data_IF_814652019974
#
_entry.id   IF_814652019974
#
_cell.length_a   1.000
_cell.length_b   1.000
_cell.length_c   1.000
_cell.angle_alpha   90.00
_cell.angle_beta   90.00
_cell.angle_gamma   90.00
#
_symmetry.space_group_name_H-M   'P 1'
#
loop_
_entity.id
_entity.type
_entity.pdbx_description
1 polymer ?
#
# COMPACT_ATOMS: atom_id res chain seq x y z
N UNK A 1 57.13 7.02 49.59
CA UNK A 1 55.77 8.26 50.20
C UNK A 1 56.02 8.97 48.25
N UNK A 2 53.95 9.34 48.71
CA UNK A 2 53.75 10.11 47.84
C UNK A 2 53.98 9.83 46.00
N UNK A 3 52.84 10.28 45.36
CA UNK A 3 51.23 9.98 45.58
C UNK A 3 51.26 10.44 43.92
N UNK A 4 50.61 9.89 42.93
CA UNK A 4 49.49 10.64 41.90
C UNK A 4 49.49 9.38 41.13
N UNK A 5 48.64 8.71 40.25
CA UNK A 5 46.75 9.44 40.36
C UNK A 5 45.73 9.18 39.93
N UNK A 6 45.25 8.16 39.89
CA UNK A 6 43.83 7.56 39.55
C UNK A 6 42.39 8.50 38.83
N UNK A 7 42.47 7.33 37.36
CA UNK A 7 40.91 7.39 37.00
C UNK A 7 41.04 8.19 35.67
N UNK A 8 40.22 8.21 34.58
CA UNK A 8 39.64 6.71 34.19
C UNK A 8 39.50 6.64 32.57
N UNK A 9 38.83 5.59 32.42
CA UNK A 9 38.30 5.49 30.45
C UNK A 9 37.54 6.25 30.24
N UNK A 10 37.45 6.68 29.09
CA UNK A 10 36.36 7.43 28.27
C UNK A 10 36.57 6.87 26.99
N UNK A 11 35.33 5.86 26.99
CA UNK A 11 34.60 4.82 25.87
C UNK A 11 33.47 6.03 25.86
N UNK A 12 33.52 6.42 24.62
CA UNK A 12 32.03 7.10 24.46
C UNK A 12 32.14 7.74 23.05
N UNK A 13 30.79 7.64 22.40
CA UNK A 13 29.97 8.30 21.27
C UNK A 13 30.62 7.64 20.03
N UNK A 14 30.45 6.58 19.70
CA UNK A 14 29.61 6.00 18.05
C UNK A 14 28.35 5.58 18.63
N UNK A 15 27.56 6.40 18.47
CA UNK A 15 26.18 6.35 18.82
C UNK A 15 25.23 6.87 17.27
N UNK A 16 25.26 5.88 16.05
CA UNK A 16 24.65 6.14 14.65
C UNK A 16 23.20 7.18 14.86
N UNK A 17 22.57 7.81 14.56
CA UNK A 17 21.62 8.55 14.67
C UNK A 17 20.06 7.80 13.89
N UNK A 18 19.73 6.42 14.31
CA UNK A 18 18.58 6.18 13.89
C UNK A 18 17.40 6.68 14.46
N UNK A 19 16.85 7.32 12.70
CA UNK A 19 15.96 8.49 12.56
C UNK A 19 14.91 8.33 13.74
N UNK A 20 14.68 9.91 14.73
CA UNK A 20 14.13 9.55 15.69
C UNK A 20 12.33 9.75 15.28
N UNK A 21 11.83 8.82 14.82
CA UNK A 21 10.40 9.10 14.46
C UNK A 21 9.86 8.10 15.41
N UNK A 22 8.45 9.14 15.73
CA UNK A 22 7.85 7.95 17.09
C UNK A 22 7.70 6.68 16.50
N UNK A 23 7.53 5.95 17.51
CA UNK A 23 6.43 4.28 16.55
C UNK A 23 5.47 4.90 15.93
N UNK A 24 4.32 5.45 16.59
CA UNK A 24 3.27 5.73 15.68
C UNK A 24 3.43 6.38 14.57
N UNK A 25 4.37 7.09 14.16
CA UNK A 25 4.66 7.94 12.99
C UNK A 25 5.51 6.67 11.82
N UNK A 26 5.96 5.39 12.23
CA UNK A 26 6.51 4.34 11.53
C UNK A 26 4.87 3.53 10.96
N UNK A 27 4.26 3.59 11.65
CA UNK A 27 3.18 3.22 11.54
C UNK A 27 2.46 3.65 10.46
N UNK A 28 1.77 4.90 10.84
CA UNK A 28 1.47 5.57 9.96
C UNK A 28 2.22 5.71 7.72
N UNK A 29 3.60 5.79 8.32
CA UNK A 29 4.82 5.62 7.05
C UNK A 29 4.42 4.34 6.20
N UNK A 30 4.34 3.13 7.12
CA UNK A 30 4.07 1.53 6.40
C UNK A 30 2.71 1.65 5.20
N UNK A 31 1.73 2.48 6.28
CA UNK A 31 0.43 2.67 5.58
C UNK A 31 0.63 3.40 4.13
N UNK A 32 1.54 4.62 4.19
CA UNK A 32 1.76 5.35 2.92
C UNK A 32 2.16 4.51 2.05
N UNK A 33 3.25 3.66 2.36
CA UNK A 33 4.08 2.55 1.23
C UNK A 33 3.17 1.67 0.92
N UNK A 34 2.20 1.21 2.23
CA UNK A 34 1.60 -0.02 1.32
C UNK A 34 0.49 0.41 0.59
N UNK A 35 0.13 1.95 0.33
CA UNK A 35 -0.62 3.06 -0.86
C UNK A 35 -0.14 2.78 -2.36
N UNK A 36 1.44 3.26 -1.97
CA UNK A 36 2.36 3.35 -3.05
C UNK A 36 2.20 1.69 -3.69
N UNK A 37 2.23 0.73 -2.67
CA UNK A 37 3.19 -0.50 -3.44
C UNK A 37 1.61 -1.24 -4.02
N UNK A 38 0.37 -0.60 -3.57
CA UNK A 38 -1.28 -0.86 -4.10
C UNK A 38 -1.02 -0.26 -5.57
N UNK A 39 -0.75 0.56 -5.60
CA UNK A 39 -0.77 1.88 -6.74
C UNK A 39 -0.15 1.19 -8.08
N UNK A 40 1.78 1.12 -7.58
CA UNK A 40 2.41 0.52 -8.18
C UNK A 40 1.37 -1.16 -8.64
N UNK A 41 1.31 -1.65 -8.23
CA UNK A 41 0.50 -2.95 -8.61
C UNK A 41 -1.10 -2.73 -9.43
N UNK A 42 -1.43 -1.91 -9.66
CA UNK A 42 -2.71 -1.90 -10.47
C UNK A 42 -1.64 -0.88 -11.87
N UNK A 43 -0.84 -0.06 -11.85
CA UNK A 43 -0.41 0.07 -12.82
C UNK A 43 0.46 -1.07 -13.79
N UNK A 44 1.49 -2.11 -13.14
CA UNK A 44 1.76 -3.29 -13.36
C UNK A 44 0.62 -3.95 -14.23
N UNK A 45 -0.73 -4.30 -13.49
CA UNK A 45 -1.22 -5.10 -13.77
C UNK A 45 -2.23 -4.47 -15.45
N UNK A 46 -2.39 -3.02 -15.77
CA UNK A 46 -2.25 -2.86 -16.94
C UNK A 46 -1.40 -2.78 -17.98
N UNK A 47 0.00 -2.93 -17.85
CA UNK A 47 0.61 -3.13 -18.41
C UNK A 47 0.53 -5.08 -19.06
N UNK A 48 0.34 -5.86 -18.09
CA UNK A 48 0.31 -7.23 -17.89
C UNK A 48 -1.04 -7.58 -18.73
N UNK A 49 -2.42 -6.68 -19.43
CA UNK A 49 -2.93 -6.78 -19.79
C UNK A 49 -2.83 -6.93 -21.19
N UNK A 50 -2.43 -5.99 -21.67
CA UNK A 50 -1.58 -5.61 -23.08
C UNK A 50 -0.30 -6.82 -23.04
N UNK A 51 0.49 -7.25 -22.21
CA UNK A 51 1.83 -8.41 -22.51
C UNK A 51 1.84 -8.98 -21.44
N UNK A 52 1.03 -10.15 -20.86
CA UNK A 52 1.01 -11.58 -20.53
C UNK A 52 2.27 -12.10 -20.19
N UNK A 53 3.26 -11.85 -19.95
CA UNK A 53 4.61 -12.27 -19.74
C UNK A 53 5.26 -10.98 -18.60
N UNK A 54 4.61 -9.75 -18.75
CA UNK A 54 4.64 -8.56 -17.56
C UNK A 54 4.02 -9.04 -16.60
N UNK A 55 4.15 -9.89 -15.50
CA UNK A 55 3.47 -10.34 -14.63
C UNK A 55 3.86 -10.14 -13.02
N UNK A 56 5.36 -10.74 -13.34
CA UNK A 56 6.42 -10.69 -11.96
C UNK A 56 6.75 -9.35 -11.23
N UNK A 57 6.09 -8.20 -11.49
CA UNK A 57 6.10 -7.25 -11.40
C UNK A 57 4.81 -7.08 -10.18
N UNK A 58 4.15 -7.64 -10.59
CA UNK A 58 2.64 -7.91 -9.91
C UNK A 58 2.92 -8.64 -8.70
N UNK A 59 3.16 -9.77 -8.79
CA UNK A 59 2.94 -10.69 -7.87
C UNK A 59 4.56 -10.15 -6.58
N UNK A 60 5.54 -9.36 -6.92
CA UNK A 60 6.11 -8.65 -6.44
C UNK A 60 6.13 -7.93 -5.35
N UNK A 61 4.74 -6.96 -5.61
CA UNK A 61 3.66 -6.06 -5.03
C UNK A 61 3.29 -6.79 -4.28
N UNK A 62 2.35 -8.09 -4.44
CA UNK A 62 1.60 -8.47 -3.57
C UNK A 62 2.23 -8.83 -2.29
N UNK A 63 3.43 -10.00 -2.51
CA UNK A 63 4.64 -10.27 -1.51
C UNK A 63 4.39 -8.99 -0.66
N UNK A 64 5.40 -7.53 -1.47
CA UNK A 64 5.65 -6.23 -0.30
C UNK A 64 4.30 -6.22 0.91
N UNK A 65 2.77 -6.32 0.17
CA UNK A 65 1.68 -6.12 0.47
C UNK A 65 1.90 -6.80 2.05
N UNK A 66 1.71 -7.82 1.35
CA UNK A 66 2.16 -9.16 2.29
C UNK A 66 2.52 -9.04 3.78
N UNK A 67 4.06 -8.20 3.34
CA UNK A 67 4.84 -7.90 4.31
C UNK A 67 4.54 -6.67 5.02
N UNK A 68 4.12 -6.10 4.72
CA UNK A 68 3.96 -4.13 5.13
C UNK A 68 2.70 -4.66 6.18
N UNK A 69 1.39 -5.44 5.56
CA UNK A 69 0.37 -6.44 6.33
C UNK A 69 1.11 -6.74 7.89
N UNK A 70 1.68 -7.88 7.72
CA UNK A 70 2.50 -8.38 8.73
C UNK A 70 3.70 -7.86 9.71
N UNK A 71 4.31 -6.82 9.02
CA UNK A 71 5.17 -5.87 10.04
C UNK A 71 4.11 -4.72 10.69
N UNK A 72 2.96 -4.54 9.69
CA UNK A 72 1.87 -3.23 11.31
C UNK A 72 1.16 -4.52 12.42
N UNK A 73 0.70 -5.75 11.93
CA UNK A 73 0.30 -6.60 13.06
C UNK A 73 1.48 -6.63 14.24
N UNK A 74 2.56 -6.96 13.88
CA UNK A 74 3.52 -7.20 14.98
C UNK A 74 3.94 -5.99 15.64
N UNK A 75 3.48 -5.18 15.04
CA UNK A 75 3.95 -3.70 15.71
C UNK A 75 2.53 -2.87 16.40
N UNK A 76 1.48 -2.53 15.86
CA UNK A 76 0.50 -2.12 16.45
C UNK A 76 0.23 -2.87 17.76
N UNK A 77 0.31 -4.14 17.83
CA UNK A 77 -0.07 -3.81 19.54
C UNK A 77 0.64 -3.07 20.59
N UNK A 78 1.95 -3.19 20.64
CA UNK A 78 2.80 -2.81 21.53
C UNK A 78 2.07 -1.03 21.29
N UNK A 79 2.45 -0.26 20.24
CA UNK A 79 1.93 1.18 20.37
C UNK A 79 0.41 1.19 20.66
N UNK A 80 -0.51 0.75 20.22
CA UNK A 80 -1.89 0.81 21.23
C UNK A 80 -2.02 0.89 22.33
N UNK A 81 -1.21 0.01 23.31
CA UNK A 81 -0.89 -0.05 24.68
C UNK A 81 -0.22 1.60 25.27
N UNK A 82 0.48 1.88 24.27
CA UNK A 82 0.78 3.76 24.66
C UNK A 82 0.84 4.86 24.32
N UNK A 83 -0.38 4.69 23.58
CA UNK A 83 -1.58 4.97 22.63
C UNK A 83 -2.04 6.07 23.04
N UNK A 84 -2.96 7.37 22.94
CA UNK A 84 -4.10 8.05 24.03
C UNK A 84 -5.00 8.07 22.77
N UNK A 85 -6.31 8.24 23.19
CA UNK A 85 -7.48 7.47 22.60
C UNK A 85 -7.41 8.28 21.12
N UNK A 86 -7.08 9.41 20.51
CA UNK A 86 -6.90 10.03 19.37
C UNK A 86 -5.91 9.23 18.75
N UNK A 87 -4.48 9.06 19.25
CA UNK A 87 -3.66 7.96 18.14
C UNK A 87 -4.05 6.79 17.97
N UNK A 88 -5.15 6.31 19.14
CA UNK A 88 -5.50 4.48 18.98
C UNK A 88 -6.49 4.76 17.60
N UNK A 89 -7.44 5.89 17.27
CA UNK A 89 -8.33 5.85 16.38
C UNK A 89 -7.65 5.98 15.04
N UNK A 90 -6.60 6.94 15.23
CA UNK A 90 -5.60 7.06 13.55
C UNK A 90 -4.98 5.35 13.75
N UNK A 91 -4.27 4.65 14.26
CA UNK A 91 -3.65 3.48 14.74
C UNK A 91 -5.10 2.33 14.22
N UNK A 92 -6.16 2.24 14.34
CA UNK A 92 -7.04 1.42 14.07
C UNK A 92 -7.71 2.10 12.58
N UNK A 93 -7.52 3.15 12.06
CA UNK A 93 -7.77 3.23 10.61
C UNK A 93 -6.21 3.35 9.67
N UNK A 94 -5.30 3.03 10.17
CA UNK A 94 -4.21 2.26 10.04
C UNK A 94 -4.71 1.38 9.30
N UNK A 95 -4.39 -0.14 10.66
CA UNK A 95 -5.14 -0.75 10.37
C UNK A 95 -5.82 -1.76 9.36
N UNK A 96 -6.86 -0.55 9.39
CA UNK A 96 -8.31 -1.31 8.51
C UNK A 96 -7.68 -0.69 7.12
N UNK A 97 -6.52 0.09 6.82
CA UNK A 97 -6.33 0.69 5.12
C UNK A 97 -5.41 -0.75 5.06
N UNK A 98 -4.48 -1.27 5.66
CA UNK A 98 -3.69 -2.49 5.48
C UNK A 98 -4.09 -3.37 4.81
N UNK A 99 -5.19 -4.29 5.93
CA UNK A 99 -6.02 -5.02 5.67
C UNK A 99 -6.69 -5.04 4.07
N UNK A 100 -7.49 -3.43 3.44
CA UNK A 100 -8.15 -3.46 2.42
C UNK A 100 -7.01 -3.34 1.55
N UNK A 101 -5.61 -3.16 1.65
CA UNK A 101 -4.42 -2.49 0.94
C UNK A 101 -4.02 -3.78 0.23
N UNK A 102 -3.64 -4.89 1.54
CA UNK A 102 -3.26 -6.15 0.97
C UNK A 102 -4.56 -6.86 0.21
N UNK A 103 -5.64 -7.12 1.00
CA UNK A 103 -6.97 -7.47 0.05
C UNK A 103 -6.91 -7.26 -1.96
N UNK A 104 -6.60 -5.77 -2.15
CA UNK A 104 -6.29 -4.87 -3.24
C UNK A 104 -5.29 -5.51 -3.87
N UNK A 105 -4.42 -5.94 -3.58
CA UNK A 105 -2.80 -6.87 -4.21
C UNK A 105 -3.63 -8.17 -4.48
N UNK A 106 -4.04 -8.72 -3.42
CA UNK A 106 -4.23 -9.73 -3.51
C UNK A 106 -5.20 -10.15 -4.67
N UNK A 107 -6.20 -9.50 -5.02
CA UNK A 107 -7.19 -9.10 -6.02
C UNK A 107 -6.92 -8.71 -7.05
N UNK A 108 -5.85 -7.97 -7.29
CA UNK A 108 -4.94 -7.41 -8.83
C UNK A 108 -4.03 -8.51 -9.00
N UNK A 109 -3.31 -9.87 -8.21
CA UNK A 109 -2.56 -10.60 -8.55
C UNK A 109 -3.60 -11.70 -9.18
N UNK A 110 -4.65 -12.26 -8.32
CA UNK A 110 -5.59 -13.11 -9.35
C UNK A 110 -6.17 -12.91 -10.41
N UNK A 111 -6.60 -11.29 -10.74
CA UNK A 111 -7.03 -10.44 -11.74
C UNK A 111 -5.75 -10.84 -13.14
N UNK A 112 -4.29 -10.36 -12.82
CA UNK A 112 -3.53 -10.78 -13.71
C UNK A 112 -3.01 -12.70 -14.33
N UNK A 113 -3.24 -13.14 -13.06
CA UNK A 113 -3.76 -14.25 -13.27
C UNK A 113 -4.49 -15.22 -13.87
N UNK A 114 -5.63 -14.72 -14.18
CA UNK A 114 -6.90 -15.13 -14.68
C UNK A 114 -6.51 -14.18 -16.33
N UNK A 115 -5.87 -13.39 -16.47
CA UNK A 115 -6.07 -12.24 -17.90
C UNK A 115 -5.21 -13.19 -18.27
N UNK A 116 -3.74 -13.75 -18.09
CA UNK A 116 -3.08 -14.82 -18.95
C UNK A 116 -3.34 -15.80 -19.22
N UNK A 117 -4.66 -16.45 -18.27
CA UNK A 117 -5.87 -18.29 -18.67
C UNK A 117 -6.72 -17.72 -19.91
N UNK A 118 -7.01 -16.36 -19.90
CA UNK A 118 -8.05 -16.09 -20.79
C UNK A 118 -7.29 -14.93 -22.14
N UNK A 119 -6.27 -15.11 -22.12
CA UNK A 119 -5.65 -13.82 -23.10
C UNK A 119 -6.00 -14.20 -24.48
N UNK A 120 -5.87 -15.04 -25.01
CA UNK A 120 -6.51 -15.85 -26.47
C UNK A 120 -7.66 -15.94 -26.71
N UNK A 121 -8.17 -15.36 -25.91
CA UNK A 121 -10.36 -15.06 -26.13
C UNK A 121 -10.84 -13.88 -25.66
N UNK A 122 -9.88 -12.94 -25.49
CA UNK A 122 -9.89 -11.27 -25.42
C UNK A 122 -9.90 -10.85 -26.44
N UNK A 123 -10.89 -10.22 -26.95
CA UNK A 123 -10.68 -9.04 -28.45
C UNK A 123 -9.78 -7.99 -27.68
N UNK A 124 -10.21 -7.28 -28.65
CA UNK A 124 -9.12 -5.95 -28.70
C UNK A 124 -9.92 -5.05 -27.83
N UNK A 125 -11.30 -5.28 -27.54
CA UNK A 125 -12.08 -3.92 -27.41
C UNK A 125 -12.11 -4.30 -25.90
N UNK A 126 -12.46 -5.90 -25.12
CA UNK A 126 -12.33 -5.75 -24.07
C UNK A 126 -10.64 -5.75 -23.59
N UNK A 127 -9.73 -6.08 -24.14
CA UNK A 127 -8.55 -5.10 -23.64
C UNK A 127 -8.56 -3.69 -23.56
N UNK A 128 -8.58 -3.24 -24.03
CA UNK A 128 -9.03 -1.73 -23.89
C UNK A 128 -9.40 -1.23 -22.91
N UNK A 129 -11.16 -2.00 -22.35
CA UNK A 129 -11.57 -1.96 -21.71
C UNK A 129 -11.02 -2.22 -20.19
N UNK A 130 -10.48 -3.15 -19.87
CA UNK A 130 -9.83 -3.68 -19.16
C UNK A 130 -8.65 -3.09 -18.78
N UNK A 131 -7.86 -2.32 -19.64
CA UNK A 131 -6.72 -1.36 -19.14
C UNK A 131 -7.34 -0.20 -18.73
N UNK A 132 -8.63 0.14 -19.19
CA UNK A 132 -8.91 1.42 -19.15
C UNK A 132 -9.47 1.39 -17.51
N UNK A 133 -10.19 0.13 -17.33
CA UNK A 133 -10.12 -0.06 -15.55
C UNK A 133 -9.54 0.06 -14.91
N UNK A 134 -8.11 -0.44 -14.64
CA UNK A 134 -6.41 -0.77 -13.97
C UNK A 134 -6.25 0.82 -14.19
N UNK A 135 -6.49 2.22 -15.22
CA UNK A 135 -5.94 3.32 -14.98
C UNK A 135 -6.89 4.09 -14.07
N UNK A 136 -7.69 3.91 -13.93
CA UNK A 136 -9.22 4.27 -13.02
C UNK A 136 -8.73 3.48 -11.76
N UNK A 137 -8.54 2.29 -11.65
CA UNK A 137 -8.09 2.36 -9.73
C UNK A 137 -7.05 2.14 -9.92
N UNK A 138 -5.90 2.57 -10.50
CA UNK A 138 -4.62 3.50 -9.99
C UNK A 138 -4.87 4.75 -9.73
N UNK A 139 -5.63 5.49 -10.19
CA UNK A 139 -5.80 6.96 -10.06
C UNK A 139 -6.53 6.72 -8.56
N UNK A 140 -7.96 5.79 -8.50
CA UNK A 140 -8.10 5.92 -7.22
C UNK A 140 -7.55 5.62 -6.17
N UNK A 141 -6.34 4.59 -6.06
CA UNK A 141 -5.27 4.48 -4.90
C UNK A 141 -4.47 5.43 -4.77
N UNK A 142 -4.14 6.26 -6.08
CA UNK A 142 -3.51 7.85 -5.82
C UNK A 142 -3.78 8.77 -5.13
N UNK A 143 -5.41 8.50 -5.19
CA UNK A 143 -6.26 9.88 -4.97
C UNK A 143 -6.38 9.73 -2.89
N UNK A 144 -6.30 8.32 -2.58
CA UNK A 144 -7.14 8.21 -1.39
C UNK A 144 -5.61 7.89 -0.76
N UNK A 145 -4.81 7.70 -1.36
CA UNK A 145 -3.48 7.71 -0.46
C UNK A 145 -3.14 9.37 -0.25
N UNK A 146 -3.22 10.51 -1.20
CA UNK A 146 -3.30 11.77 -0.89
C UNK A 146 -4.08 12.66 0.11
N UNK A 147 -5.32 11.84 0.12
CA UNK A 147 -6.80 11.88 0.80
C UNK A 147 -6.38 11.49 2.51
N UNK A 148 -5.92 10.25 2.75
CA UNK A 148 -5.55 9.73 3.76
C UNK A 148 -4.54 10.38 4.49
N UNK A 149 -3.32 10.57 3.47
CA UNK A 149 -1.75 11.11 4.02
C UNK A 149 -2.44 13.31 5.08
N UNK A 150 -3.16 13.97 4.05
CA UNK A 150 -3.62 15.19 3.95
C UNK A 150 -4.89 14.88 5.15
N UNK A 151 -5.51 14.10 5.53
CA UNK A 151 -6.70 13.61 6.32
C UNK A 151 -7.95 14.79 5.53
N UNK A 152 -7.70 14.70 4.30
CA UNK A 152 -9.10 15.54 3.25
C UNK A 152 -9.94 14.64 3.07
N UNK A 153 -11.51 14.88 3.61
CA UNK A 153 -12.79 14.24 3.65
C UNK A 153 -13.14 14.55 2.21
N UNK A 154 -13.17 15.54 1.50
CA UNK A 154 -13.67 15.94 0.55
C UNK A 154 -12.93 14.80 -0.77
N UNK A 155 -11.49 15.08 -0.61
CA UNK A 155 -11.00 14.18 -2.00
C UNK A 155 -11.51 12.39 -1.57
N UNK A 156 -11.05 11.84 -0.22
CA UNK A 156 -11.81 10.76 0.10
C UNK A 156 -13.53 10.41 -0.36
N UNK A 157 -14.31 11.52 0.04
CA UNK A 157 -15.83 11.39 -0.96
C UNK A 157 -15.51 11.50 -2.73
N UNK A 158 -14.72 12.26 -3.15
CA UNK A 158 -13.93 12.26 -4.28
C UNK A 158 -13.90 10.45 -4.92
N UNK A 159 -13.12 9.90 -4.32
CA UNK A 159 -12.90 8.62 -4.50
C UNK A 159 -13.66 7.77 -4.28
N UNK A 160 -14.65 8.09 -3.59
CA UNK A 160 -16.16 7.33 -3.45
C UNK A 160 -16.54 7.63 -4.54
N UNK A 161 -16.83 8.45 -5.26
CA UNK A 161 -17.63 8.77 -6.29
C UNK A 161 -17.20 8.43 -8.03
N UNK A 162 -15.77 7.88 -8.06
CA UNK A 162 -14.97 7.80 -9.06
C UNK A 162 -15.53 6.06 -9.38
N UNK A 163 -15.63 5.38 -8.43
CA UNK A 163 -15.86 3.92 -8.56
C UNK A 163 -17.01 3.80 -9.44
N UNK A 164 -17.78 4.37 -9.50
CA UNK A 164 -18.70 4.63 -10.55
C UNK A 164 -18.24 4.33 -12.10
N UNK A 165 -16.88 4.99 -12.46
CA UNK A 165 -16.56 4.87 -13.91
C UNK A 165 -16.02 3.17 -13.64
N UNK A 166 -15.56 2.24 -13.17
CA UNK A 166 -15.17 0.93 -12.90
C UNK A 166 -16.73 0.69 -13.50
N UNK A 167 -17.53 0.48 -12.58
CA UNK A 167 -18.91 0.38 -12.86
C UNK A 167 -19.18 0.10 -14.23
N UNK A 168 -19.42 1.05 -14.58
CA UNK A 168 -19.36 1.65 -15.85
C UNK A 168 -18.95 0.65 -16.46
N UNK A 169 -17.65 0.60 -16.78
CA UNK A 169 -16.85 -0.53 -17.38
C UNK A 169 -17.18 -1.78 -17.75
N UNK A 170 -17.16 -2.39 -16.30
CA UNK A 170 -17.24 -3.52 -16.03
C UNK A 170 -18.81 -3.97 -16.62
N UNK A 171 -19.63 -2.71 -16.58
CA UNK A 171 -20.81 -3.53 -17.26
C UNK A 171 -21.08 -2.91 -19.08
N UNK A 172 -20.35 -2.52 -19.54
CA UNK A 172 -20.15 -2.52 -20.64
C UNK A 172 -19.66 -4.11 -21.07
N UNK A 173 -18.70 -4.22 -20.38
CA UNK A 173 -17.78 -5.80 -20.97
C UNK A 173 -19.06 -7.02 -20.77
N UNK A 174 -19.35 -6.92 -19.58
CA UNK A 174 -20.32 -7.96 -18.74
C UNK A 174 -21.82 -7.71 -20.24
N UNK A 175 -22.32 -7.11 -21.11
CA UNK A 175 -23.20 -7.11 -21.59
C UNK A 175 -23.19 -6.89 -23.56
N UNK A 176 -21.55 -7.57 -23.66
CA UNK A 176 -21.33 -8.30 -24.86
C UNK A 176 -21.27 -9.95 -24.81
#
# INVERSE_FOLDING_TARGET
MSSAAKDPINSDAQRHPQSMASPQATLVALTLRAFEVATAAASHAADSVSSPALTQAVFDCEKELDSLDRQMDERVATVLTQSSPEQVRELLACLKCMIDLERIGDLISSFVSRCRIVAFRLDMQDISDLINMNSHLESMLNEVSHAFSARDLSRAVGVLRSDREIDRIRNLIFLR
#
